data_IF_644952932458
#
_entry.id   IF_644952932458
#
_cell.length_a   1.000
_cell.length_b   1.000
_cell.length_c   1.000
_cell.angle_alpha   90.00
_cell.angle_beta   90.00
_cell.angle_gamma   90.00
#
_symmetry.space_group_name_H-M   'P 1'
#
loop_
_entity.id
_entity.type
_entity.pdbx_description
1 polymer ?
#
# COMPACT_ATOMS: atom_id res chain seq x y z
N UNK A 1 -8.14 -7.93 -35.23
CA UNK A 1 -9.72 -7.62 -34.15
C UNK A 1 -9.78 -8.73 -33.68
N UNK A 2 -10.30 -8.56 -32.45
CA UNK A 2 -10.76 -10.25 -31.50
C UNK A 2 -12.33 -10.12 -32.01
N UNK A 3 -12.50 -11.48 -32.58
CA UNK A 3 -13.50 -11.91 -33.31
C UNK A 3 -14.36 -12.81 -32.05
N UNK A 4 -15.99 -12.75 -32.11
CA UNK A 4 -17.01 -12.94 -31.27
C UNK A 4 -16.76 -13.86 -30.38
N UNK A 5 -15.97 -14.83 -30.42
CA UNK A 5 -14.91 -15.70 -29.86
C UNK A 5 -14.41 -15.36 -28.40
N UNK A 6 -14.09 -13.82 -28.08
CA UNK A 6 -13.86 -13.33 -26.89
C UNK A 6 -14.69 -13.10 -25.58
N UNK A 7 -16.24 -12.80 -26.57
CA UNK A 7 -17.42 -13.09 -25.33
C UNK A 7 -17.47 -14.19 -24.58
N UNK A 8 -17.19 -15.16 -25.28
CA UNK A 8 -17.41 -16.85 -24.66
C UNK A 8 -15.84 -17.21 -23.62
N UNK A 9 -14.99 -16.46 -23.75
CA UNK A 9 -13.40 -16.68 -23.39
C UNK A 9 -13.86 -15.70 -21.61
N UNK A 10 -14.57 -14.49 -21.95
CA UNK A 10 -15.19 -13.86 -20.89
C UNK A 10 -15.78 -14.36 -19.98
N UNK A 11 -16.85 -15.51 -20.73
CA UNK A 11 -17.86 -15.99 -19.67
C UNK A 11 -17.19 -16.94 -18.91
N UNK A 12 -15.71 -17.60 -19.63
CA UNK A 12 -15.37 -18.76 -19.32
C UNK A 12 -14.13 -18.35 -17.70
N UNK A 13 -13.63 -16.76 -17.93
CA UNK A 13 -12.96 -16.23 -17.21
C UNK A 13 -14.26 -15.40 -15.80
N UNK A 14 -15.58 -15.45 -16.19
CA UNK A 14 -15.72 -15.23 -14.77
C UNK A 14 -16.47 -16.14 -14.06
N UNK A 15 -16.40 -17.58 -14.94
CA UNK A 15 -16.59 -19.04 -13.50
C UNK A 15 -15.69 -18.73 -12.79
N UNK A 16 -13.94 -18.69 -13.47
CA UNK A 16 -12.94 -18.89 -12.65
C UNK A 16 -12.45 -17.71 -11.40
N UNK A 17 -13.81 -16.42 -11.11
CA UNK A 17 -13.84 -16.12 -10.49
C UNK A 17 -13.19 -15.60 -9.04
N UNK A 18 -13.46 -17.52 -8.28
CA UNK A 18 -14.02 -18.12 -7.30
C UNK A 18 -11.93 -18.22 -6.87
N UNK A 19 -11.28 -18.62 -8.05
CA UNK A 19 -9.61 -19.05 -7.74
C UNK A 19 -9.15 -17.81 -7.51
N UNK A 20 -9.67 -16.34 -7.50
CA UNK A 20 -9.25 -15.07 -7.33
C UNK A 20 -8.46 -14.97 -5.61
N UNK A 21 -7.46 -14.94 -5.13
CA UNK A 21 -7.14 -14.92 -3.52
C UNK A 21 -7.27 -16.54 -3.38
N UNK A 22 -7.13 -17.53 -4.00
CA UNK A 22 -6.58 -18.98 -4.21
C UNK A 22 -5.09 -19.24 -4.29
N UNK A 23 -4.46 -20.63 -3.95
CA UNK A 23 -3.63 -20.65 -5.05
C UNK A 23 -3.26 -20.67 -6.09
N UNK A 24 -4.30 -20.73 -6.50
CA UNK A 24 -4.24 -21.02 -8.32
C UNK A 24 -4.79 -19.78 -8.63
N UNK A 25 -4.35 -18.72 -8.18
CA UNK A 25 -4.46 -16.81 -8.35
C UNK A 25 -3.24 -16.99 -9.48
N UNK A 26 -3.22 -17.72 -10.67
CA UNK A 26 -1.66 -16.97 -11.36
C UNK A 26 -1.77 -15.60 -11.51
N UNK A 27 -3.23 -14.68 -11.88
CA UNK A 27 -2.67 -13.24 -11.48
C UNK A 27 -2.52 -12.82 -10.53
N UNK A 28 -2.64 -13.28 -9.31
CA UNK A 28 -2.58 -12.83 -7.86
C UNK A 28 -1.13 -12.89 -7.36
N UNK A 29 -0.56 -13.96 -7.89
CA UNK A 29 0.75 -14.40 -8.04
C UNK A 29 2.22 -13.58 -8.71
N UNK A 30 1.99 -12.67 -9.11
CA UNK A 30 2.02 -11.39 -9.89
C UNK A 30 3.16 -10.98 -8.81
N UNK A 31 4.20 -10.44 -9.25
CA UNK A 31 5.38 -9.65 -8.34
C UNK A 31 4.30 -8.24 -7.86
N UNK A 32 3.78 -7.06 -9.06
CA UNK A 32 3.03 -6.88 -8.76
C UNK A 32 1.31 -7.03 -7.77
N UNK A 33 0.92 -7.91 -7.70
CA UNK A 33 0.08 -8.19 -6.39
C UNK A 33 0.66 -8.43 -5.25
N UNK A 34 1.55 -9.00 -5.58
CA UNK A 34 2.60 -9.25 -4.13
C UNK A 34 2.88 -7.72 -3.63
N UNK A 35 3.40 -7.39 -4.15
CA UNK A 35 3.31 -5.75 -3.96
C UNK A 35 2.71 -4.55 -3.69
N UNK A 36 1.36 -5.02 -3.65
CA UNK A 36 0.13 -4.47 -3.69
C UNK A 36 -0.22 -4.64 -1.97
N UNK A 37 -0.73 -5.82 -1.92
CA UNK A 37 -0.23 -6.27 -0.65
C UNK A 37 0.51 -5.87 0.59
N UNK A 38 1.32 -6.05 0.10
CA UNK A 38 2.99 -5.30 0.64
C UNK A 38 2.48 -4.01 1.50
N UNK A 39 1.78 -2.97 0.37
CA UNK A 39 2.13 -1.98 0.42
C UNK A 39 0.83 -1.11 1.19
N UNK A 40 -0.39 -2.16 1.45
CA UNK A 40 -1.48 -2.12 2.46
C UNK A 40 -1.30 -2.27 3.34
N UNK A 41 -0.93 -3.84 3.75
CA UNK A 41 -0.21 -3.67 5.35
C UNK A 41 1.16 -2.99 5.95
N UNK A 42 2.05 -2.92 5.18
CA UNK A 42 2.74 -1.15 5.66
C UNK A 42 1.86 -0.14 6.09
N UNK A 43 0.98 0.02 5.02
CA UNK A 43 -0.12 1.29 5.34
C UNK A 43 -0.49 1.06 6.91
N UNK A 44 -1.62 -0.01 6.68
CA UNK A 44 -2.29 -0.07 8.29
C UNK A 44 -1.44 -0.49 9.50
N UNK A 45 -0.09 -0.74 9.17
CA UNK A 45 1.30 -0.56 10.53
C UNK A 45 1.44 0.54 10.61
N UNK A 46 1.66 1.71 9.76
CA UNK A 46 1.72 2.57 9.78
C UNK A 46 0.64 3.43 10.51
N UNK A 47 -0.44 3.36 10.28
CA UNK A 47 -1.52 3.81 10.82
C UNK A 47 -1.45 3.50 12.51
N UNK A 48 -1.59 2.36 12.64
CA UNK A 48 -1.45 1.42 13.94
C UNK A 48 -0.53 1.97 14.76
N UNK A 49 0.47 2.44 14.11
CA UNK A 49 1.28 3.28 14.60
C UNK A 49 1.39 4.79 15.26
N UNK A 50 0.70 5.31 14.24
CA UNK A 50 0.58 6.60 14.35
C UNK A 50 -0.39 6.97 15.68
N UNK A 51 -1.53 6.53 15.36
CA UNK A 51 -2.70 6.51 16.25
C UNK A 51 -3.04 6.44 17.86
N UNK A 52 -2.00 5.73 18.71
CA UNK A 52 -1.75 5.82 20.06
C UNK A 52 -0.56 6.92 20.54
N UNK A 53 -0.25 7.54 19.27
CA UNK A 53 0.66 9.11 19.97
C UNK A 53 -0.07 10.31 19.09
N UNK A 54 -0.96 10.37 18.24
CA UNK A 54 -1.72 11.26 17.88
C UNK A 54 -2.23 12.25 18.79
N UNK A 55 -2.04 13.83 18.42
CA UNK A 55 -2.13 15.11 19.14
C UNK A 55 -2.24 15.81 18.43
N UNK A 56 -3.21 17.05 18.96
CA UNK A 56 -3.35 18.19 17.91
C UNK A 56 -2.15 18.66 17.17
N UNK A 57 -1.13 18.57 17.74
CA UNK A 57 0.43 19.55 17.70
C UNK A 57 0.59 18.36 16.44
N UNK A 58 0.66 17.53 16.12
CA UNK A 58 1.18 16.09 15.62
C UNK A 58 -0.09 15.69 14.20
N UNK A 59 -0.99 16.46 14.56
CA UNK A 59 -2.37 15.94 13.45
C UNK A 59 -1.81 16.00 12.25
N UNK A 60 -1.33 17.38 11.06
CA UNK A 60 -0.97 17.66 10.41
C UNK A 60 0.28 16.83 9.62
N UNK A 61 1.22 16.50 10.90
CA UNK A 61 2.35 15.50 9.84
C UNK A 61 1.63 14.02 9.79
N UNK A 62 0.51 13.47 11.30
CA UNK A 62 -0.23 12.51 10.69
C UNK A 62 -0.72 12.38 9.46
N UNK A 63 -1.44 13.04 8.99
CA UNK A 63 -2.46 13.53 7.56
C UNK A 63 -1.35 13.60 6.81
N UNK A 64 -0.44 13.91 6.88
CA UNK A 64 0.86 13.82 5.48
C UNK A 64 1.44 12.50 5.36
N UNK A 65 1.56 11.57 6.52
CA UNK A 65 1.83 10.37 6.70
C UNK A 65 0.96 9.27 5.76
N UNK A 66 -0.58 9.62 5.98
CA UNK A 66 -1.67 8.78 6.05
C UNK A 66 -1.74 9.03 4.55
N UNK A 67 -1.52 10.25 3.46
CA UNK A 67 -1.46 10.59 2.67
C UNK A 67 -0.15 10.43 1.45
N UNK A 68 0.99 9.22 2.00
CA UNK A 68 1.57 9.11 1.33
C UNK A 68 1.40 7.79 -0.21
N UNK A 69 0.38 6.99 0.38
CA UNK A 69 -0.06 5.94 -0.48
C UNK A 69 -0.83 6.39 -1.68
N UNK A 70 -1.46 7.81 -1.50
CA UNK A 70 -2.15 8.36 -2.76
C UNK A 70 -1.26 8.85 -3.93
N UNK A 71 -0.02 8.91 -3.76
CA UNK A 71 1.50 9.28 -4.91
C UNK A 71 1.32 8.07 -5.57
N UNK A 72 1.28 6.54 -5.07
CA UNK A 72 1.86 5.02 -6.46
C UNK A 72 0.44 5.00 -7.00
N UNK A 73 0.24 6.03 -8.47
CA UNK A 73 -0.54 5.90 -9.47
C UNK A 73 0.05 4.96 -10.41
N UNK A 74 -0.75 4.61 -11.51
CA UNK A 74 -0.70 4.08 -12.58
C UNK A 74 0.05 2.56 -12.89
N UNK A 75 0.58 1.93 -13.94
CA UNK A 75 0.76 0.30 -13.98
C UNK A 75 2.06 0.16 -14.17
N UNK A 76 2.37 -0.67 -14.16
CA UNK A 76 4.16 -1.71 -14.41
C UNK A 76 4.87 -0.72 -13.82
N UNK A 77 6.42 -0.05 -14.90
CA UNK A 77 7.26 0.33 -14.13
C UNK A 77 7.01 1.76 -13.99
N UNK A 78 5.95 2.20 -14.10
CA UNK A 78 5.62 3.88 -13.60
C UNK A 78 4.83 3.71 -12.23
N UNK A 79 4.27 2.60 -11.83
CA UNK A 79 3.86 2.31 -10.61
C UNK A 79 4.99 2.25 -9.79
N UNK A 80 5.97 1.22 -9.86
CA UNK A 80 7.23 0.64 -9.23
C UNK A 80 7.81 2.41 -9.27
N UNK A 81 8.01 3.01 -10.16
CA UNK A 81 8.80 4.75 -9.91
C UNK A 81 8.10 4.64 -8.50
N UNK A 82 7.18 5.18 -8.77
CA UNK A 82 6.04 5.57 -7.36
C UNK A 82 6.36 4.87 -6.36
N UNK A 83 5.91 4.08 -6.07
CA UNK A 83 6.40 2.79 -5.23
C UNK A 83 7.92 3.40 -4.52
N UNK A 84 9.33 3.44 -5.25
CA UNK A 84 10.31 3.88 -4.64
C UNK A 84 10.13 5.37 -4.19
N UNK A 85 9.52 6.12 -4.67
CA UNK A 85 9.69 7.65 -4.35
C UNK A 85 8.85 7.81 -2.88
N UNK A 86 7.73 7.11 -3.00
CA UNK A 86 6.60 6.82 -1.76
C UNK A 86 7.24 6.18 -1.07
N UNK A 87 8.19 5.06 -0.42
CA UNK A 87 8.59 4.49 0.18
C UNK A 87 10.10 5.58 0.53
N UNK A 88 10.58 6.34 0.17
CA UNK A 88 11.50 7.58 0.50
C UNK A 88 10.92 8.51 1.02
N UNK A 89 9.59 9.30 0.71
CA UNK A 89 8.95 9.95 1.25
C UNK A 89 8.29 9.83 3.00
N UNK A 90 7.68 8.16 2.74
CA UNK A 90 7.03 7.90 4.05
C UNK A 90 8.47 8.12 4.84
N UNK A 91 9.55 7.54 4.53
CA UNK A 91 10.79 6.91 5.67
C UNK A 91 10.97 8.47 6.17
N UNK A 92 10.95 9.74 5.61
CA UNK A 92 11.38 11.14 6.00
C UNK A 92 10.62 11.15 6.59
N UNK A 93 9.15 10.91 6.49
CA UNK A 93 7.67 11.74 7.20
C UNK A 93 8.21 10.91 8.80
N UNK A 94 7.98 9.65 8.32
CA UNK A 94 8.56 9.12 10.11
C UNK A 94 9.33 9.50 10.94
N UNK A 95 10.97 9.58 10.04
CA UNK A 95 11.82 10.44 10.97
C UNK A 95 11.57 11.71 11.30
N UNK A 96 10.53 12.29 10.46
CA UNK A 96 10.05 13.35 11.23
C UNK A 96 9.24 13.15 12.46
N UNK A 97 8.49 12.18 12.00
CA UNK A 97 7.64 11.91 13.47
C UNK A 97 8.17 11.26 15.02
N UNK A 98 9.58 10.57 14.89
CA UNK A 98 10.59 10.06 15.63
C UNK A 98 11.22 11.30 16.08
N UNK A 99 11.26 12.40 15.48
CA UNK A 99 11.76 13.53 16.45
C UNK A 99 11.97 13.66 17.83
N UNK A 100 12.72 14.03 19.03
CA UNK A 100 12.16 14.53 19.99
C UNK A 100 11.94 15.46 19.92
N UNK A 101 10.74 16.19 19.84
CA UNK A 101 9.75 17.23 20.11
C UNK A 101 8.23 16.69 20.37
N UNK A 102 8.30 15.71 20.18
CA UNK A 102 6.43 15.01 21.36
C UNK A 102 7.28 13.87 21.64
N UNK A 103 6.75 14.40 23.45
CA UNK A 103 7.32 13.20 24.17
C UNK A 103 7.35 12.13 23.95
N UNK A 104 7.80 11.25 23.41
CA UNK A 104 8.15 9.14 23.59
C UNK A 104 8.89 9.07 25.31
N UNK A 105 8.28 8.21 25.90
CA UNK A 105 8.97 7.61 27.13
C UNK A 105 8.43 6.26 26.40
N UNK A 106 9.53 6.03 25.75
CA UNK A 106 10.43 4.25 25.40
C UNK A 106 10.47 3.76 26.75
N UNK A 107 9.31 3.25 27.63
CA UNK A 107 9.33 1.79 28.49
C UNK A 107 10.11 0.99 28.36
N UNK A 108 12.06 0.86 28.68
CA UNK A 108 13.09 -0.75 28.40
C UNK A 108 11.94 -1.48 28.78
N UNK A 109 12.33 -2.30 28.24
CA UNK A 109 11.93 -3.62 28.54
C UNK A 109 13.03 -4.94 27.80
#
# INVERSE_FOLDING_TARGET
EYGPWIFTAFKVLKRLKFLRGTAFDIVGHTEERKMERRLRDEYLQTIRGLLPQLSAENHALAVEIAEVPEQIRGFGHVKERHVEKAAKLRAELLRRWSKPGIAVHLATG
#
